data_IF_190605187047
#
_entry.id   IF_190605187047
#
_cell.length_a   1.000
_cell.length_b   1.000
_cell.length_c   1.000
_cell.angle_alpha   90.00
_cell.angle_beta   90.00
_cell.angle_gamma   90.00
#
_symmetry.space_group_name_H-M   'P 1'
#
loop_
_entity.id
_entity.type
_entity.pdbx_description
1 polymer ?
#
# COMPACT_ATOMS: atom_id res chain seq x y z
N UNK A 1 16.63 -2.46 3.91
CA UNK A 1 15.28 -1.68 4.30
C UNK A 1 15.94 0.15 4.46
N UNK A 2 17.01 0.81 4.98
CA UNK A 2 17.45 1.75 4.48
C UNK A 2 17.39 2.20 2.54
N UNK A 3 17.75 1.64 2.29
CA UNK A 3 18.08 1.62 0.59
C UNK A 3 16.54 1.62 0.34
N UNK A 4 15.81 1.02 0.77
CA UNK A 4 14.37 0.79 0.15
C UNK A 4 13.85 2.12 0.54
N UNK A 5 14.02 2.51 1.24
CA UNK A 5 13.11 4.22 1.69
C UNK A 5 13.54 5.28 1.01
N UNK A 6 15.06 5.50 1.23
CA UNK A 6 15.36 6.25 0.26
C UNK A 6 15.27 6.10 -1.42
N UNK A 7 14.91 4.66 -1.98
CA UNK A 7 14.52 4.08 -3.15
C UNK A 7 13.08 5.10 -3.44
N UNK A 8 12.64 4.64 -1.98
CA UNK A 8 10.92 5.26 -2.59
C UNK A 8 10.80 6.88 -1.95
N UNK A 9 11.61 7.42 -1.86
CA UNK A 9 11.78 8.90 -1.27
C UNK A 9 12.34 9.48 -2.50
N UNK A 10 13.04 8.85 -3.83
CA UNK A 10 13.72 9.77 -4.92
C UNK A 10 13.03 10.28 -5.98
N UNK A 11 12.67 11.17 -6.34
CA UNK A 11 11.87 11.91 -7.79
C UNK A 11 12.05 10.98 -8.67
N UNK A 12 13.50 10.17 -8.49
CA UNK A 12 13.27 9.32 -9.69
C UNK A 12 12.87 8.41 -10.35
N UNK A 13 11.77 8.20 -11.02
CA UNK A 13 10.57 7.31 -11.51
C UNK A 13 11.49 5.97 -11.29
N UNK A 14 12.36 5.54 -12.31
CA UNK A 14 12.74 4.14 -12.63
C UNK A 14 13.18 3.46 -11.47
N UNK A 15 14.29 4.44 -10.00
CA UNK A 15 14.40 4.07 -8.91
C UNK A 15 13.38 3.59 -8.06
N UNK A 16 12.09 4.39 -7.78
CA UNK A 16 10.83 4.01 -7.39
C UNK A 16 10.26 2.66 -7.80
N UNK A 17 10.10 2.80 -8.90
CA UNK A 17 9.65 1.52 -9.82
C UNK A 17 10.15 0.26 -9.17
N UNK A 18 11.55 0.12 -9.13
CA UNK A 18 12.67 -0.72 -9.15
C UNK A 18 12.55 -1.22 -7.42
N UNK A 19 11.90 -0.50 -6.59
CA UNK A 19 12.01 -0.34 -5.27
C UNK A 19 10.63 -1.34 -5.26
N UNK A 20 9.71 -0.71 -5.50
CA UNK A 20 8.49 -1.15 -5.61
C UNK A 20 7.81 -2.68 -6.23
N UNK A 21 8.95 -2.56 -7.09
CA UNK A 21 9.02 -4.25 -7.68
C UNK A 21 9.60 -5.13 -6.76
N UNK A 22 10.84 -4.65 -6.24
CA UNK A 22 11.19 -5.80 -5.09
C UNK A 22 10.35 -5.51 -4.26
N UNK A 23 9.42 -5.37 -3.71
CA UNK A 23 8.51 -5.39 -2.62
C UNK A 23 7.24 -5.92 -2.94
N UNK A 24 7.09 -6.16 -4.23
CA UNK A 24 5.77 -7.15 -5.04
C UNK A 24 6.17 -8.13 -5.18
N UNK A 25 7.63 -8.75 -5.05
CA UNK A 25 8.12 -10.04 -5.19
C UNK A 25 8.74 -10.60 -4.45
N UNK A 26 8.19 -9.93 -2.65
CA UNK A 26 9.22 -10.67 -1.63
C UNK A 26 8.44 -11.99 -0.84
N UNK A 27 9.39 -13.24 -0.99
CA UNK A 27 8.77 -14.14 -0.86
C UNK A 27 7.75 -14.16 0.70
N UNK A 28 9.02 -13.35 1.53
CA UNK A 28 8.12 -13.53 2.87
C UNK A 28 8.71 -11.79 3.38
N UNK A 29 7.32 -11.30 4.35
CA UNK A 29 7.44 -10.12 4.38
C UNK A 29 7.93 -9.92 6.16
N UNK A 30 8.29 -10.80 7.12
CA UNK A 30 8.67 -10.84 8.15
C UNK A 30 9.75 -9.64 8.73
N UNK A 31 10.15 -9.46 7.46
CA UNK A 31 11.90 -8.65 7.91
C UNK A 31 11.22 -6.97 7.22
N UNK A 32 9.91 -7.03 6.83
CA UNK A 32 9.73 -5.57 6.28
C UNK A 32 9.39 -4.77 7.32
N UNK A 33 10.15 -3.71 7.97
CA UNK A 33 10.05 -2.79 8.84
C UNK A 33 8.67 -1.76 9.01
N UNK A 34 8.35 -1.30 9.84
CA UNK A 34 6.93 -0.57 9.40
C UNK A 34 7.04 0.59 8.56
N UNK A 35 8.68 1.11 8.41
CA UNK A 35 9.07 2.20 7.71
C UNK A 35 8.91 2.51 6.92
N UNK A 36 9.15 0.85 5.96
CA UNK A 36 8.92 0.35 4.58
C UNK A 36 7.45 0.61 4.87
N UNK A 37 6.36 0.22 4.93
CA UNK A 37 5.67 0.10 4.75
C UNK A 37 4.53 1.98 4.71
N UNK A 38 4.95 2.54 5.87
CA UNK A 38 5.01 3.93 5.82
C UNK A 38 5.43 5.05 4.40
N UNK A 39 6.73 4.74 3.87
CA UNK A 39 7.03 4.84 3.03
C UNK A 39 6.11 4.44 1.83
N UNK A 40 5.34 3.17 1.35
CA UNK A 40 4.47 2.83 0.24
C UNK A 40 3.28 3.79 0.63
N UNK A 41 2.60 3.80 2.05
CA UNK A 41 1.72 4.67 1.86
C UNK A 41 1.63 6.25 1.56
N UNK A 42 2.62 7.07 2.30
CA UNK A 42 3.38 8.34 1.86
C UNK A 42 3.45 8.84 0.01
N UNK A 43 4.08 7.26 -0.75
CA UNK A 43 3.63 7.37 -2.02
C UNK A 43 2.69 7.61 -2.07
N UNK A 44 1.84 6.56 -1.96
CA UNK A 44 0.15 6.55 -2.21
C UNK A 44 -0.56 7.44 -2.03
N UNK A 45 -0.13 8.70 -1.46
CA UNK A 45 -0.71 10.04 -1.28
C UNK A 45 -0.06 10.99 -1.93
N UNK A 46 0.78 11.10 -2.32
CA UNK A 46 2.05 11.91 -3.00
C UNK A 46 1.86 11.68 -4.38
N UNK A 47 2.11 10.62 -4.77
CA UNK A 47 2.04 10.44 -6.17
C UNK A 47 1.32 10.91 -7.50
N UNK A 48 1.46 12.17 -8.48
CA UNK A 48 1.03 12.20 -9.31
C UNK A 48 1.09 10.97 -10.41
N UNK A 49 2.49 10.51 -10.54
CA UNK A 49 2.90 9.65 -11.33
C UNK A 49 2.12 8.43 -11.67
N UNK A 50 1.17 8.08 -12.85
CA UNK A 50 0.16 7.24 -12.88
C UNK A 50 0.74 5.29 -12.72
N UNK A 51 2.21 5.72 -13.06
CA UNK A 51 2.94 4.86 -13.12
C UNK A 51 3.30 4.32 -11.49
N UNK A 52 3.70 5.00 -10.97
CA UNK A 52 4.14 4.81 -9.73
C UNK A 52 2.97 4.62 -9.09
N UNK A 53 1.99 5.14 -9.22
CA UNK A 53 0.74 4.96 -8.22
C UNK A 53 0.44 3.83 -8.50
N UNK A 54 0.49 3.07 -10.03
CA UNK A 54 0.13 1.58 -10.32
C UNK A 54 0.72 0.57 -9.56
N UNK A 55 2.22 0.61 -9.45
CA UNK A 55 3.02 -0.30 -8.74
C UNK A 55 3.09 0.01 -7.58
N UNK A 56 2.36 1.00 -6.97
CA UNK A 56 2.74 1.82 -5.08
C UNK A 56 0.94 0.18 -5.14
N UNK A 57 0.43 0.31 -5.68
CA UNK A 57 -0.60 -0.43 -5.31
C UNK A 57 -0.62 -1.85 -5.12
N UNK A 58 0.11 -2.55 -6.58
CA UNK A 58 0.52 -3.90 -6.67
C UNK A 58 1.32 -3.89 -4.96
N UNK A 59 2.54 -3.22 -4.89
CA UNK A 59 3.14 -3.80 -4.03
C UNK A 59 2.46 -3.56 -2.22
N UNK A 60 1.58 -2.62 -2.36
CA UNK A 60 0.69 -2.71 -1.48
C UNK A 60 -0.04 -4.24 -1.01
N UNK A 61 -0.77 -4.40 -2.62
CA UNK A 61 -1.63 -5.58 -2.52
C UNK A 61 -0.46 -6.70 -1.89
N UNK A 62 0.62 -7.45 -2.03
CA UNK A 62 0.89 -8.11 -2.50
C UNK A 62 1.64 -8.20 -0.73
N UNK A 63 1.75 -7.29 -0.09
CA UNK A 63 2.24 -6.61 1.04
C UNK A 63 1.06 -7.03 2.28
N UNK A 64 -0.19 -6.38 2.09
CA UNK A 64 -1.53 -6.83 2.83
C UNK A 64 -1.72 -8.69 2.31
N UNK A 65 -1.38 -9.56 1.32
CA UNK A 65 -1.76 -10.33 1.63
C UNK A 65 -0.91 -11.19 2.72
N UNK A 66 0.02 -10.64 3.76
CA UNK A 66 0.31 -11.37 5.01
C UNK A 66 0.23 -10.88 6.09
N UNK A 67 -0.43 -11.60 7.02
CA UNK A 67 -1.07 -11.67 7.75
C UNK A 67 -0.10 -10.35 8.97
N UNK A 68 1.02 -10.15 8.94
CA UNK A 68 1.97 -9.44 9.79
C UNK A 68 1.56 -8.05 9.22
N UNK A 69 1.60 -7.91 7.96
CA UNK A 69 1.96 -6.48 7.37
C UNK A 69 0.28 -5.80 7.30
N UNK A 70 -0.36 -6.77 7.11
CA UNK A 70 -1.78 -5.88 7.43
C UNK A 70 -2.11 -5.51 8.39
N UNK A 71 -1.24 -6.42 9.75
CA UNK A 71 -2.00 -5.99 11.18
C UNK A 71 -1.06 -4.45 11.07
N UNK A 72 0.16 -4.23 11.06
CA UNK A 72 0.91 -3.38 10.61
C UNK A 72 0.56 -1.71 10.10
N UNK A 73 -0.25 -2.29 9.19
CA UNK A 73 -0.72 -1.57 8.26
C UNK A 73 -2.47 -0.75 8.86
N UNK A 74 -3.44 -1.82 9.54
CA UNK A 74 -3.88 -1.57 10.53
C UNK A 74 -4.20 -0.61 11.67
N UNK A 75 -2.76 -0.66 12.31
CA UNK A 75 -2.88 -0.14 13.39
C UNK A 75 -2.67 1.14 13.26
N UNK A 76 -3.12 2.26 11.90
CA UNK A 76 -2.57 3.65 11.59
C UNK A 76 -3.31 4.52 11.08
N UNK A 77 -4.78 3.54 10.48
CA UNK A 77 -5.73 4.46 9.67
C UNK A 77 -5.17 4.72 7.90
N UNK A 78 -4.40 5.45 8.68
CA UNK A 78 -3.31 6.04 7.44
C UNK A 78 -3.57 5.31 5.98
N UNK A 79 -3.82 4.21 5.92
CA UNK A 79 -3.67 3.05 4.66
C UNK A 79 -4.70 3.32 4.11
N UNK A 80 -6.05 2.96 5.12
CA UNK A 80 -7.22 2.86 4.49
C UNK A 80 -8.02 4.47 4.15
N UNK A 81 -7.60 5.28 4.80
CA UNK A 81 -7.84 6.90 4.46
C UNK A 81 -7.15 7.18 3.28
N UNK A 82 -5.69 6.65 2.83
CA UNK A 82 -5.35 7.16 1.52
C UNK A 82 -5.64 6.12 -0.15
N UNK A 83 -6.41 5.02 0.68
CA UNK A 83 -6.95 3.97 -0.32
C UNK A 83 -8.48 4.85 -0.74
N UNK A 84 -9.21 5.14 0.05
CA UNK A 84 -10.51 5.83 0.00
C UNK A 84 -10.16 6.89 -1.21
N UNK A 85 -9.25 7.49 -1.33
CA UNK A 85 -9.08 8.95 -2.08
C UNK A 85 -8.93 8.47 -3.38
N UNK A 86 -8.75 7.16 -3.84
CA UNK A 86 -8.70 6.61 -4.64
C UNK A 86 -10.02 5.78 -5.80
N UNK A 87 -11.02 5.50 -4.44
CA UNK A 87 -11.72 5.41 -5.08
C UNK A 87 -13.01 6.04 -5.86
N UNK A 88 -13.01 7.06 -5.01
CA UNK A 88 -13.89 8.23 -6.22
C UNK A 88 -13.94 8.91 -7.29
N UNK A 89 -12.74 7.98 -7.67
CA UNK A 89 -12.25 8.63 -9.39
C UNK A 89 -12.63 7.45 -10.17
N UNK A 90 -14.40 7.31 -10.55
CA UNK A 90 -14.61 6.65 -11.57
C UNK A 90 -13.71 6.15 -13.17
N UNK A 91 -13.21 6.90 -13.16
CA UNK A 91 -12.03 7.09 -14.45
C UNK A 91 -10.97 5.87 -14.55
N UNK A 92 -10.50 4.90 -13.36
CA UNK A 92 -9.49 4.12 -13.38
C UNK A 92 -10.01 3.20 -13.03
N UNK A 93 -10.64 1.72 -13.72
CA UNK A 93 -11.19 0.51 -12.80
C UNK A 93 -10.08 0.17 -12.54
N UNK A 94 -8.84 0.43 -12.85
CA UNK A 94 -7.58 -0.93 -12.57
C UNK A 94 -7.28 -0.20 -11.14
N UNK A 95 -7.29 0.91 -10.97
CA UNK A 95 -6.78 1.67 -9.71
C UNK A 95 -7.88 1.09 -8.25
N UNK A 96 -8.99 1.20 -8.96
CA UNK A 96 -10.38 0.95 -8.28
C UNK A 96 -10.54 -0.53 -7.39
N UNK A 97 -9.85 -1.31 -9.09
CA UNK A 97 -10.25 -2.64 -8.89
C UNK A 97 -8.86 -3.00 -7.82
N UNK A 98 -7.15 -2.76 -7.96
CA UNK A 98 -6.58 -2.85 -7.03
C UNK A 98 -6.78 -2.67 -5.36
N UNK A 99 -7.10 -1.06 -5.32
CA UNK A 99 -7.42 -0.84 -3.67
C UNK A 99 -9.18 -1.57 -3.34
N UNK A 100 -9.70 -1.85 -3.90
CA UNK A 100 -11.35 -2.75 -3.67
C UNK A 100 -10.51 -4.43 -3.26
N UNK A 101 -9.34 -4.85 -3.77
CA UNK A 101 -8.56 -5.94 -3.10
C UNK A 101 -7.35 -5.71 -2.21
N UNK A 102 -7.00 -4.78 -2.01
CA UNK A 102 -5.85 -4.29 -1.10
C UNK A 102 -7.09 -4.16 0.53
N UNK A 103 -8.02 -3.52 0.18
CA UNK A 103 -9.04 -3.21 1.44
C UNK A 103 -9.48 -4.66 1.71
N UNK A 104 -9.94 -5.54 0.95
CA UNK A 104 -10.53 -7.27 1.43
C UNK A 104 -9.01 -7.67 1.93
N UNK A 105 -7.96 -7.31 1.14
CA UNK A 105 -7.06 -8.41 2.16
C UNK A 105 -6.85 -7.95 3.52
N UNK A 106 -7.12 -6.82 3.72
CA UNK A 106 -6.73 -5.89 5.07
C UNK A 106 -8.12 -6.59 5.85
N UNK A 107 -9.33 -6.89 5.45
CA UNK A 107 -10.46 -7.32 6.15
C UNK A 107 -10.06 -8.70 6.27
N UNK A 108 -10.15 -9.17 5.74
CA UNK A 108 -9.83 -10.76 5.76
C UNK A 108 -8.93 -11.34 6.64
N UNK A 109 -9.22 -11.95 7.56
CA UNK A 109 -8.28 -12.79 8.96
C UNK A 109 -8.29 -11.94 10.18
N UNK A 110 -8.89 -10.29 10.17
CA UNK A 110 -8.35 -9.71 10.61
C UNK A 110 -8.98 -8.35 11.44
N UNK A 111 -10.25 -9.19 12.29
CA UNK A 111 -11.33 -8.19 12.70
C UNK A 111 -11.36 -6.61 13.10
N UNK A 112 -9.86 -6.20 13.51
CA UNK A 112 -9.92 -4.81 14.18
C UNK A 112 -10.03 -4.08 12.68
N UNK A 113 -9.06 -4.25 11.74
CA UNK A 113 -9.04 -3.91 9.98
C UNK A 113 -10.92 -3.56 9.87
N UNK A 114 -11.66 -4.58 10.45
CA UNK A 114 -12.91 -4.20 9.76
C UNK A 114 -13.46 -3.43 10.45
N UNK A 115 -13.81 -3.54 11.69
CA UNK A 115 -14.39 -2.34 12.56
C UNK A 115 -13.93 -1.22 12.26
N UNK A 116 -12.57 -1.05 12.11
CA UNK A 116 -11.83 0.64 12.03
C UNK A 116 -12.28 1.05 10.39
N UNK A 117 -12.25 0.09 9.70
CA UNK A 117 -13.43 0.52 8.26
C UNK A 117 -14.53 0.77 8.04
N UNK A 118 -15.35 0.47 8.64
CA UNK A 118 -16.76 0.67 8.90
C UNK A 118 -17.18 2.01 10.10
N UNK A 119 -16.06 2.19 10.72
CA UNK A 119 -15.57 3.59 11.58
C UNK A 119 -15.82 4.91 10.85
N UNK A 120 -14.88 4.70 9.39
CA UNK A 120 -14.43 5.54 9.03
C UNK A 120 -15.64 5.74 7.68
N UNK A 121 -16.42 5.02 7.79
CA UNK A 121 -18.11 5.53 6.84
C UNK A 121 -18.77 6.28 7.30
#
# INVERSE_FOLDING_TARGET
AKQVIEDLGTNDTGVIIQALSTLSTLPAVNNVPVEVLNATVTLLRTTEKRLVLTSTLVAIKHLTSFDRTKMMYGDSTTLQEALLQHIDKFNSPNTQFNVLEILLNMCTGYDPNQVQLMTMA
#
